data_IF_364668453437
#
_entry.id   IF_364668453437
#
_cell.length_a   1.000
_cell.length_b   1.000
_cell.length_c   1.000
_cell.angle_alpha   90.00
_cell.angle_beta   90.00
_cell.angle_gamma   90.00
#
_symmetry.space_group_name_H-M   'P 1'
#
loop_
_entity.id
_entity.type
_entity.pdbx_description
1 polymer ?
#
# COMPACT_ATOMS: atom_id res chain seq x y z
N UNK A 1 3.08 1.83 9.21
CA UNK A 1 2.37 1.20 10.08
C UNK A 1 2.80 0.32 10.63
N UNK A 2 4.24 -0.31 10.26
CA UNK A 2 5.17 -1.13 11.72
C UNK A 2 5.20 -0.43 12.77
N UNK A 3 5.15 -1.09 13.77
CA UNK A 3 5.40 -0.57 15.06
C UNK A 3 3.70 0.45 16.00
N UNK A 4 2.76 0.34 14.74
CA UNK A 4 1.28 0.81 15.11
C UNK A 4 0.51 -0.79 14.84
N UNK A 5 -0.14 -0.93 15.93
CA UNK A 5 -1.23 -1.56 16.06
C UNK A 5 -2.38 -1.80 14.97
N UNK A 6 -2.44 -2.51 14.39
CA UNK A 6 -3.96 -2.93 13.42
C UNK A 6 -5.15 -1.89 13.91
N UNK A 7 -5.52 -2.93 15.01
CA UNK A 7 -6.70 -2.02 16.32
C UNK A 7 -6.37 -0.70 16.51
N UNK A 8 -5.17 0.24 16.95
CA UNK A 8 -5.52 1.67 16.50
C UNK A 8 -5.38 2.09 15.28
N UNK A 9 -5.26 1.59 14.43
CA UNK A 9 -5.24 1.91 13.05
C UNK A 9 -6.58 2.18 12.69
N UNK A 10 -7.66 1.24 13.12
CA UNK A 10 -8.73 0.55 12.82
C UNK A 10 -10.02 1.75 13.80
N UNK A 11 -9.31 1.75 15.21
CA UNK A 11 -9.78 2.98 16.03
C UNK A 11 -9.63 4.56 15.35
N UNK A 12 -8.39 4.55 15.05
CA UNK A 12 -8.24 6.13 14.22
C UNK A 12 -9.06 6.16 13.39
N UNK A 13 -9.27 5.18 12.34
CA UNK A 13 -10.51 5.52 11.09
C UNK A 13 -11.60 6.26 11.60
N UNK A 14 -12.30 5.47 12.84
CA UNK A 14 -13.37 5.82 13.45
C UNK A 14 -13.34 7.22 13.42
N UNK A 15 -11.99 8.15 14.39
CA UNK A 15 -12.00 9.32 14.93
C UNK A 15 -11.69 9.96 13.41
N UNK A 16 -11.94 9.92 12.50
CA UNK A 16 -11.30 10.47 10.83
C UNK A 16 -10.19 9.87 10.67
N UNK A 17 -9.07 9.14 10.63
CA UNK A 17 -7.97 9.06 9.53
C UNK A 17 -8.69 8.78 7.88
N UNK A 18 -8.26 9.31 7.24
CA UNK A 18 -8.74 9.03 5.85
C UNK A 18 -7.45 8.06 5.13
N UNK A 19 -5.84 8.42 5.61
CA UNK A 19 -5.13 8.16 5.20
C UNK A 19 -4.20 7.26 5.98
N UNK A 20 -3.31 6.14 5.66
CA UNK A 20 -2.88 5.54 6.00
C UNK A 20 -1.31 5.28 5.25
N UNK A 21 0.02 5.53 5.12
CA UNK A 21 0.95 4.85 4.76
C UNK A 21 1.83 3.54 5.55
N UNK A 22 1.54 2.78 4.21
CA UNK A 22 2.02 1.31 4.53
C UNK A 22 3.32 1.45 3.70
N UNK A 23 4.43 1.37 4.50
CA UNK A 23 6.11 0.96 3.84
C UNK A 23 6.77 -0.09 4.34
N UNK A 24 7.19 -0.39 5.45
CA UNK A 24 7.92 -0.68 6.75
C UNK A 24 7.63 -2.03 6.34
N UNK A 25 6.19 -2.26 6.62
CA UNK A 25 5.92 -3.75 6.81
C UNK A 25 5.88 -4.58 5.54
N UNK A 26 5.59 -3.59 4.65
CA UNK A 26 5.62 -4.37 2.93
C UNK A 26 7.11 -4.48 3.09
N UNK A 27 8.33 -3.77 3.17
CA UNK A 27 9.59 -3.83 3.31
C UNK A 27 9.98 -5.28 3.82
N UNK A 28 9.24 -5.96 5.30
CA UNK A 28 9.81 -6.52 5.94
C UNK A 28 8.82 -8.13 5.25
N UNK A 29 8.02 -7.96 4.73
CA UNK A 29 6.85 -9.12 4.09
C UNK A 29 7.64 -9.00 2.95
N UNK A 30 8.87 -8.15 2.37
CA UNK A 30 9.47 -9.06 0.94
C UNK A 30 10.89 -9.34 1.48
N UNK A 31 11.35 -8.88 2.35
CA UNK A 31 12.77 -9.28 2.50
C UNK A 31 12.47 -10.56 3.38
N UNK A 32 11.82 -10.85 4.00
CA UNK A 32 11.12 -12.41 4.93
C UNK A 32 10.53 -13.43 3.89
N UNK A 33 10.07 -13.34 2.75
CA UNK A 33 9.98 -14.03 1.52
C UNK A 33 11.21 -14.16 0.98
N UNK A 34 12.38 -13.28 0.57
CA UNK A 34 13.53 -13.66 0.04
C UNK A 34 14.54 -14.46 1.13
N UNK A 35 14.48 -14.21 2.53
CA UNK A 35 15.65 -15.44 3.27
C UNK A 35 14.75 -16.44 3.31
N UNK A 36 13.51 -16.59 3.45
CA UNK A 36 12.81 -18.01 3.41
C UNK A 36 13.17 -18.49 2.07
N UNK A 37 12.97 -18.18 1.04
CA UNK A 37 13.04 -18.76 0.10
C UNK A 37 14.61 -19.26 -0.59
N UNK A 38 15.58 -18.30 0.14
CA UNK A 38 16.77 -18.97 -0.56
C UNK A 38 17.50 -19.18 0.98
N UNK A 39 16.83 -19.79 2.02
CA UNK A 39 17.12 -20.88 3.23
C UNK A 39 16.69 -22.52 2.56
N UNK A 40 15.46 -22.00 1.73
CA UNK A 40 14.98 -23.40 1.38
C UNK A 40 15.20 -23.83 0.31
N UNK A 41 16.25 -23.13 -0.30
CA UNK A 41 16.27 -22.82 -1.80
C UNK A 41 18.30 -22.37 -2.15
N UNK A 42 18.78 -23.31 -1.51
CA UNK A 42 20.37 -22.42 -1.12
C UNK A 42 21.24 -22.65 -2.44
N UNK A 43 21.01 -23.44 -3.49
CA UNK A 43 21.22 -23.44 -4.58
C UNK A 43 20.92 -22.47 -5.82
N UNK A 44 19.58 -21.79 -5.11
CA UNK A 44 19.39 -20.51 -6.36
C UNK A 44 20.15 -19.27 -6.39
N UNK A 45 19.79 -19.09 -7.61
CA UNK A 45 20.56 -18.03 -7.96
C UNK A 45 20.43 -16.72 -8.74
N UNK A 46 18.71 -16.90 -9.29
CA UNK A 46 17.93 -16.29 -10.32
C UNK A 46 17.28 -15.34 -9.65
N UNK A 47 17.21 -14.07 -9.83
CA UNK A 47 16.82 -12.76 -8.78
C UNK A 47 15.04 -13.42 -9.66
N UNK A 48 15.00 -13.59 -10.92
CA UNK A 48 13.38 -13.79 -10.97
C UNK A 48 12.50 -14.66 -10.05
N UNK A 49 13.40 -15.97 -9.52
CA UNK A 49 12.78 -16.78 -8.82
C UNK A 49 12.72 -16.44 -7.58
N UNK A 50 13.81 -15.86 -6.58
CA UNK A 50 13.38 -15.18 -5.02
C UNK A 50 12.52 -14.41 -5.31
N UNK A 51 13.19 -13.24 -6.02
CA UNK A 51 11.92 -12.23 -5.96
C UNK A 51 10.43 -12.23 -6.58
N UNK A 52 9.94 -13.38 -7.13
CA UNK A 52 8.80 -13.89 -7.06
C UNK A 52 7.91 -13.88 -6.00
N UNK A 53 8.40 -14.35 -5.30
CA UNK A 53 8.15 -14.89 -3.81
C UNK A 53 7.44 -13.63 -2.97
N UNK A 54 8.56 -12.47 -3.00
CA UNK A 54 8.03 -11.25 -2.39
C UNK A 54 6.92 -10.19 -2.78
N UNK A 55 6.40 -11.08 -4.53
CA UNK A 55 5.07 -10.23 -4.74
C UNK A 55 4.22 -10.91 -4.26
N UNK A 56 3.73 -12.00 -3.71
CA UNK A 56 2.73 -12.56 -3.28
C UNK A 56 2.39 -12.24 -1.78
N UNK A 57 4.03 -11.84 -1.14
CA UNK A 57 3.88 -11.93 0.33
C UNK A 57 3.60 -10.41 0.80
N UNK A 58 3.93 -9.25 -0.23
CA UNK A 58 3.30 -8.05 -0.10
C UNK A 58 2.17 -8.13 -0.71
N UNK A 59 1.51 -8.63 -1.89
CA UNK A 59 0.17 -8.53 -1.77
C UNK A 59 -0.72 -9.28 -0.74
N UNK A 60 -0.32 -10.47 -0.03
CA UNK A 60 -1.47 -11.17 1.06
C UNK A 60 -1.45 -9.61 2.29
N UNK A 61 -0.36 -9.13 2.12
CA UNK A 61 -0.20 -7.97 3.14
C UNK A 61 -0.89 -6.97 3.07
N UNK A 62 -1.00 -6.38 1.95
CA UNK A 62 -2.20 -5.48 1.39
C UNK A 62 -3.30 -5.91 1.40
N UNK A 63 -3.90 -7.31 1.20
CA UNK A 63 -5.35 -7.86 1.32
C UNK A 63 -5.56 -7.24 2.78
N UNK A 64 -4.67 -8.37 3.39
CA UNK A 64 -4.81 -8.01 4.65
C UNK A 64 -5.11 -6.29 5.33
N UNK A 65 -4.63 -5.97 4.98
CA UNK A 65 -4.89 -4.34 5.30
C UNK A 65 -6.00 -3.94 5.08
N UNK A 66 -5.82 -4.00 3.90
CA UNK A 66 -7.58 -3.15 2.91
C UNK A 66 -8.77 -4.22 3.75
N UNK A 67 -8.53 -5.39 4.31
CA UNK A 67 -9.97 -5.66 4.68
C UNK A 67 -10.08 -5.44 6.21
N UNK A 68 -8.68 -4.94 6.71
CA UNK A 68 -8.97 -4.77 8.20
C UNK A 68 -9.24 -3.35 8.21
N UNK A 69 -9.11 -2.19 7.03
CA UNK A 69 -9.17 -1.09 7.13
C UNK A 69 -10.81 -0.80 6.41
N UNK A 70 -11.30 -1.78 5.93
CA UNK A 70 -12.50 -1.49 5.72
C UNK A 70 -12.47 -1.09 3.80
N UNK A 71 -11.47 -1.17 3.24
CA UNK A 71 -10.86 -0.58 2.11
C UNK A 71 -11.45 -1.54 0.68
N UNK A 72 -11.39 -2.64 1.38
CA UNK A 72 -11.57 -3.73 0.70
C UNK A 72 -13.08 -4.17 -0.47
N UNK A 73 -13.67 -3.76 -1.39
CA UNK A 73 -14.37 -3.81 -2.52
C UNK A 73 -14.85 -2.43 -2.93
N UNK A 74 -13.52 -1.41 -2.63
CA UNK A 74 -13.90 -0.42 -3.09
C UNK A 74 -13.15 0.43 -3.73
N UNK A 75 -12.84 -0.53 -4.81
CA UNK A 75 -11.88 0.29 -5.83
C UNK A 75 -12.73 0.39 -6.84
N UNK A 76 -13.65 -0.12 -7.38
CA UNK A 76 -14.76 0.22 -8.31
C UNK A 76 -15.68 1.43 -7.94
N UNK A 77 -15.73 2.37 -6.98
CA UNK A 77 -15.97 3.30 -6.52
C UNK A 77 -15.45 4.65 -6.77
N UNK A 78 -13.91 4.11 -6.92
CA UNK A 78 -12.88 5.44 -7.65
C UNK A 78 -13.11 5.60 -9.01
N UNK A 79 -13.13 6.83 -9.10
CA UNK A 79 -13.07 7.19 -10.93
C UNK A 79 -11.91 8.15 -10.98
N UNK A 80 -10.86 7.90 -11.70
CA UNK A 80 -9.83 8.56 -12.03
C UNK A 80 -10.30 10.29 -12.24
N UNK A 81 -9.46 11.14 -12.48
CA UNK A 81 -9.89 12.29 -12.81
C UNK A 81 -9.44 11.93 -14.84
N UNK A 82 -10.02 12.35 -15.25
CA UNK A 82 -9.33 12.28 -16.91
C UNK A 82 -8.41 13.81 -17.06
N UNK A 83 -7.08 13.72 -17.94
CA UNK A 83 -5.94 14.50 -17.83
C UNK A 83 -6.73 15.83 -18.21
N UNK A 84 -7.86 15.83 -19.00
CA UNK A 84 -8.75 17.57 -19.68
C UNK A 84 -8.85 18.24 -18.20
N UNK A 85 -9.75 17.25 -17.33
CA UNK A 85 -10.50 18.33 -16.05
C UNK A 85 -9.54 18.25 -15.04
N UNK A 86 -8.09 17.41 -14.94
CA UNK A 86 -6.96 17.70 -14.37
C UNK A 86 -6.06 19.25 -14.98
N UNK A 87 -6.45 19.43 -16.03
CA UNK A 87 -5.72 20.53 -16.60
C UNK A 87 -6.41 21.88 -16.17
N UNK A 88 -7.38 21.63 -16.48
CA UNK A 88 -8.86 22.55 -16.15
C UNK A 88 -8.65 23.39 -14.71
N UNK A 89 -8.74 22.50 -13.63
CA UNK A 89 -8.33 22.88 -12.23
C UNK A 89 -6.91 23.50 -12.07
N UNK A 90 -5.89 22.81 -12.95
CA UNK A 90 -4.93 23.81 -12.70
C UNK A 90 -5.00 25.48 -13.69
N UNK A 91 -5.45 25.10 -14.39
CA UNK A 91 -5.41 26.57 -15.20
C UNK A 91 -6.66 27.58 -14.30
N UNK A 92 -7.63 26.89 -13.75
CA UNK A 92 -8.10 28.05 -12.50
C UNK A 92 -7.77 28.05 -11.44
N UNK A 93 -6.31 27.20 -10.79
CA UNK A 93 -5.78 27.57 -9.40
C UNK A 93 -6.41 27.27 -8.42
N UNK A 94 -7.21 26.02 -8.18
CA UNK A 94 -8.07 25.52 -7.71
C UNK A 94 -6.59 24.27 -6.96
N UNK A 95 -5.95 24.18 -7.26
CA UNK A 95 -4.80 23.85 -7.20
C UNK A 95 -3.90 24.25 -6.00
N UNK A 96 -3.88 25.37 -6.00
CA UNK A 96 -2.72 26.20 -6.02
C UNK A 96 -3.27 26.48 -4.24
N UNK A 97 -1.51 26.32 -3.54
CA UNK A 97 -1.39 26.05 -1.84
C UNK A 97 -2.52 27.60 -1.68
N UNK A 98 -3.54 27.39 -0.45
CA UNK A 98 -4.14 28.49 0.15
C UNK A 98 -3.08 28.57 1.47
N UNK A 99 -1.98 29.32 1.52
CA UNK A 99 -1.37 30.04 2.89
C UNK A 99 -2.37 30.88 3.31
N UNK A 100 -2.84 29.92 4.98
CA UNK A 100 -3.14 31.02 5.84
C UNK A 100 -2.25 31.27 6.48
#
# INVERSE_FOLDING_TARGET
TYGVPVEEIQEGIKHGVRKVNIDTDLRLASTGAVRRFMAQNPSEFDPRKFLKETVTAMRDLCISRYEAFGTAGNASKIKPVSLEQMSLRYERGELAPKIK
#
